data_IF_542761090941
#
_entry.id   IF_542761090941
#
_cell.length_a   1.000
_cell.length_b   1.000
_cell.length_c   1.000
_cell.angle_alpha   90.00
_cell.angle_beta   90.00
_cell.angle_gamma   90.00
#
_symmetry.space_group_name_H-M   'P 1'
#
loop_
_entity.id
_entity.type
_entity.pdbx_description
1 polymer ?
#
# COMPACT_ATOMS: atom_id res chain seq x y z
N UNK A 1 -9.54 -17.73 -7.90
CA UNK A 1 -9.28 -16.55 -7.48
C UNK A 1 -9.68 -16.24 -6.35
N UNK A 2 -8.64 -15.50 -5.05
CA UNK A 2 -8.40 -15.54 -3.84
C UNK A 2 -9.53 -14.67 -2.98
N UNK A 3 -10.38 -15.26 -2.69
CA UNK A 3 -11.45 -14.99 -1.87
C UNK A 3 -11.31 -13.88 -1.04
N UNK A 4 -12.02 -13.52 -0.28
CA UNK A 4 -12.22 -12.38 0.63
C UNK A 4 -11.93 -10.95 0.07
N UNK A 5 -12.61 -9.64 1.47
CA UNK A 5 -12.83 -8.40 0.99
C UNK A 5 -11.36 -7.82 1.08
N UNK A 6 -11.45 -6.55 0.09
CA UNK A 6 -10.04 -5.66 -0.04
C UNK A 6 -9.91 -5.85 1.80
N UNK A 7 -9.96 -4.94 2.43
CA UNK A 7 -9.83 -4.91 3.56
C UNK A 7 -9.39 -6.25 4.43
N UNK A 8 -9.37 -7.34 4.27
CA UNK A 8 -9.04 -8.58 4.45
C UNK A 8 -7.49 -8.82 3.75
N UNK A 9 -7.50 -8.82 2.80
CA UNK A 9 -6.05 -8.85 2.10
C UNK A 9 -5.64 -7.46 2.49
N UNK A 10 -5.82 -6.04 2.84
CA UNK A 10 -4.94 -5.48 3.51
C UNK A 10 -4.58 -5.50 4.91
N UNK A 11 -5.31 -6.12 5.40
CA UNK A 11 -4.90 -7.01 7.11
C UNK A 11 -4.02 -7.90 6.85
N UNK A 12 -3.99 -8.73 6.30
CA UNK A 12 -2.95 -10.24 5.76
C UNK A 12 -1.70 -9.39 5.33
N UNK A 13 -1.47 -8.61 4.50
CA UNK A 13 -0.52 -7.80 3.89
C UNK A 13 0.31 -6.88 4.91
N UNK A 14 -0.53 -6.01 5.89
CA UNK A 14 0.13 -5.21 6.86
C UNK A 14 1.49 -5.87 7.69
N UNK A 15 1.07 -7.37 8.26
CA UNK A 15 2.33 -7.77 9.49
C UNK A 15 3.57 -8.02 8.29
N UNK A 16 2.90 -8.93 7.24
CA UNK A 16 4.37 -8.92 6.39
C UNK A 16 4.85 -7.40 5.95
N UNK A 17 4.78 -6.58 5.97
CA UNK A 17 5.00 -4.64 4.98
C UNK A 17 5.78 -4.07 6.56
N UNK A 18 4.82 -4.85 7.29
CA UNK A 18 6.01 -4.25 8.79
C UNK A 18 6.95 -4.91 9.32
N UNK A 19 7.14 -5.91 9.41
CA UNK A 19 8.38 -7.07 9.07
C UNK A 19 9.26 -6.95 7.93
N UNK A 20 8.94 -6.66 7.11
CA UNK A 20 9.63 -6.18 6.01
C UNK A 20 10.11 -4.77 6.11
N UNK A 21 9.13 -3.98 6.49
CA UNK A 21 10.16 -2.17 6.74
C UNK A 21 11.03 -2.32 8.15
N UNK A 22 11.06 -2.98 8.81
CA UNK A 22 12.01 -3.49 10.44
C UNK A 22 12.79 -4.10 9.74
N UNK A 23 13.07 -5.06 8.97
CA UNK A 23 14.33 -5.39 8.45
C UNK A 23 15.15 -4.47 7.54
N UNK A 24 14.37 -3.79 6.63
CA UNK A 24 14.85 -2.78 5.65
C UNK A 24 14.80 -1.50 6.07
N UNK A 25 14.99 -1.04 7.33
CA UNK A 25 14.42 0.22 7.53
C UNK A 25 15.51 1.57 7.25
N UNK A 26 16.60 0.66 6.57
CA UNK A 26 18.25 1.65 6.39
C UNK A 26 17.96 1.46 4.92
N UNK A 27 16.98 1.20 4.07
CA UNK A 27 16.67 1.31 2.55
C UNK A 27 17.01 3.11 2.29
N UNK A 28 17.21 3.06 0.97
CA UNK A 28 16.59 4.55 0.36
C UNK A 28 15.46 4.87 -0.14
N UNK A 29 14.85 6.14 0.40
CA UNK A 29 13.64 6.36 0.97
C UNK A 29 12.96 6.23 -0.63
N UNK A 30 13.19 6.08 -1.89
CA UNK A 30 12.66 5.77 -3.28
C UNK A 30 12.59 3.57 -3.43
N UNK A 31 13.05 3.39 -2.37
CA UNK A 31 12.89 1.70 -2.48
C UNK A 31 11.34 1.81 -2.04
N UNK A 32 10.70 2.54 -0.80
CA UNK A 32 9.45 2.54 -0.18
C UNK A 32 8.65 2.52 -1.13
N UNK A 33 8.77 3.86 -2.02
CA UNK A 33 7.58 4.63 -2.72
C UNK A 33 7.49 3.49 -4.10
N UNK A 34 8.60 2.86 -4.54
CA UNK A 34 8.30 2.06 -5.52
C UNK A 34 8.12 0.99 -5.32
N UNK A 35 7.57 0.07 -3.74
CA UNK A 35 7.33 -0.92 -3.62
C UNK A 35 5.85 -0.45 -2.96
N UNK A 36 5.40 0.71 -2.54
CA UNK A 36 4.06 1.06 -1.94
C UNK A 36 3.16 0.99 -3.27
N UNK A 37 4.12 1.32 -4.61
CA UNK A 37 3.06 1.24 -6.04
C UNK A 37 3.02 0.22 -6.33
N UNK A 38 4.25 -0.65 -6.39
CA UNK A 38 4.12 -1.81 -6.89
C UNK A 38 2.82 -2.70 -6.15
N UNK A 39 2.91 -2.63 -5.01
CA UNK A 39 1.91 -3.61 -3.92
C UNK A 39 0.00 -2.59 -4.48
N UNK A 40 0.44 -1.47 -4.16
CA UNK A 40 -1.17 -0.72 -4.87
C UNK A 40 -1.38 -1.24 -6.31
N UNK A 41 -0.53 -1.54 -7.47
CA UNK A 41 -0.53 -1.66 -8.45
C UNK A 41 -1.39 -3.48 -9.00
N UNK A 42 -0.33 -4.14 -8.09
CA UNK A 42 -1.16 -5.16 -8.07
C UNK A 42 -2.45 -5.86 -7.21
N UNK A 43 -3.11 -4.70 -6.27
CA UNK A 43 -3.43 -4.86 -5.44
C UNK A 43 -5.27 -3.98 -6.60
N UNK A 44 -4.93 -3.05 -7.69
CA UNK A 44 -5.76 -2.75 -8.33
C UNK A 44 -5.98 -3.66 -9.57
N UNK A 45 -4.73 -4.69 -9.73
CA UNK A 45 -5.35 -5.52 -10.79
C UNK A 45 -6.57 -6.49 -10.37
N UNK A 46 -5.84 -6.84 -8.93
CA UNK A 46 -6.88 -7.90 -8.11
C UNK A 46 -8.66 -7.49 -8.56
N UNK A 47 -8.86 -5.80 -8.01
CA UNK A 47 -9.92 -5.31 -8.18
C UNK A 47 -10.08 -4.96 -9.23
N UNK A 48 -9.75 -4.86 -10.37
CA UNK A 48 -10.24 -4.87 -11.94
C UNK A 48 -10.74 -6.63 -12.35
N UNK A 49 -9.83 -7.60 -11.63
CA UNK A 49 -11.00 -9.04 -11.92
C UNK A 49 -12.21 -9.33 -11.05
N UNK A 50 -12.17 -8.25 -10.30
CA UNK A 50 -13.45 -8.82 -9.45
C UNK A 50 -14.69 -7.95 -9.83
N UNK A 51 -14.15 -6.22 -10.50
CA UNK A 51 -15.07 -5.09 -10.85
C UNK A 51 -15.12 -5.19 -12.41
N UNK A 52 -15.27 -6.07 -13.02
CA UNK A 52 -15.39 -5.80 -14.44
C UNK A 52 -16.36 -4.83 -15.47
N UNK A 53 -17.31 -4.82 -14.28
CA UNK A 53 -18.11 -3.52 -15.08
C UNK A 53 -17.42 -2.09 -14.98
N UNK A 54 -17.65 -1.44 -15.56
CA UNK A 54 -16.76 -0.35 -15.89
C UNK A 54 -17.74 0.96 -16.39
N UNK A 55 -18.91 0.86 -15.63
CA UNK A 55 -20.17 2.14 -16.18
C UNK A 55 -19.73 3.74 -16.38
N UNK A 56 -18.81 4.09 -15.38
CA UNK A 56 -18.40 5.37 -15.21
C UNK A 56 -16.94 6.03 -16.54
N UNK A 57 -16.68 4.93 -17.42
CA UNK A 57 -15.53 4.56 -18.06
C UNK A 57 -14.24 5.08 -17.14
N UNK A 58 -14.10 5.28 -15.80
CA UNK A 58 -12.96 5.88 -15.40
C UNK A 58 -11.23 5.34 -15.48
N UNK A 59 -10.91 5.48 -15.33
CA UNK A 59 -9.17 4.82 -15.37
C UNK A 59 -9.21 4.48 -14.14
N UNK A 60 -7.92 2.93 -14.21
CA UNK A 60 -8.04 2.45 -12.90
C UNK A 60 -7.44 3.19 -11.50
N UNK A 61 -6.76 4.19 -11.58
CA UNK A 61 -5.84 5.11 -10.65
C UNK A 61 -7.21 6.11 -10.16
N UNK A 62 -8.49 6.53 -11.11
CA UNK A 62 -9.50 7.47 -10.76
C UNK A 62 -10.51 6.27 -9.79
N UNK A 63 -10.60 5.15 -10.45
CA UNK A 63 -11.43 4.27 -9.61
C UNK A 63 -11.17 3.93 -8.41
N UNK A 64 -9.57 4.12 -8.46
CA UNK A 64 -9.44 3.39 -6.62
C UNK A 64 -8.11 3.98 -6.87
N UNK A 65 -8.23 5.29 -6.41
CA UNK A 65 -7.05 6.32 -5.37
C UNK A 65 -6.14 5.59 -4.58
N UNK A 66 -5.20 6.60 -4.62
CA UNK A 66 -4.48 6.40 -3.32
C UNK A 66 -4.57 6.34 -1.53
N UNK A 67 -5.86 6.94 -1.73
CA UNK A 67 -6.85 7.31 -0.51
C UNK A 67 -7.43 5.80 -0.09
N UNK A 68 -8.02 5.42 -1.23
CA UNK A 68 -8.86 4.35 -1.17
C UNK A 68 -7.94 3.29 -0.34
N UNK A 69 -6.92 2.94 -0.35
CA UNK A 69 -6.28 1.81 -0.10
C UNK A 69 -5.93 2.43 1.52
N UNK A 70 -5.47 3.50 1.67
CA UNK A 70 -5.72 4.14 3.25
C UNK A 70 -6.71 4.59 4.11
N UNK A 71 -7.88 4.45 3.35
CA UNK A 71 -9.05 4.21 3.82
C UNK A 71 -8.94 2.75 4.27
N UNK A 72 -9.03 1.85 3.42
CA UNK A 72 -9.34 0.22 3.46
C UNK A 72 -8.16 -0.07 5.08
N UNK A 73 -6.78 0.69 5.47
CA UNK A 73 -6.22 0.04 6.58
C UNK A 73 -5.03 -0.30 5.36
N UNK A 74 -4.30 -0.12 4.59
CA UNK A 74 -3.31 -0.90 3.94
C UNK A 74 -1.89 -0.08 4.54
N UNK A 75 -1.19 -0.70 4.92
CA UNK A 75 0.43 -0.08 5.66
C UNK A 75 0.72 0.40 4.78
N UNK A 76 1.63 2.07 4.75
CA UNK A 76 2.29 2.22 4.36
C UNK A 76 3.75 2.58 4.43
N UNK A 77 4.42 2.20 3.48
CA UNK A 77 5.95 2.09 3.86
C UNK A 77 6.93 3.45 3.72
N UNK A 78 6.28 4.63 2.90
CA UNK A 78 6.53 5.49 2.91
C UNK A 78 6.21 6.22 4.20
N UNK A 79 4.92 6.43 4.54
CA UNK A 79 4.44 6.72 6.23
C UNK A 79 5.23 6.53 7.42
N UNK A 80 5.95 5.10 7.51
CA UNK A 80 6.88 4.36 8.13
C UNK A 80 7.77 4.64 8.25
N UNK A 81 8.33 5.43 6.97
CA UNK A 81 9.85 5.66 6.81
C UNK A 81 10.09 7.39 7.17
N UNK A 82 8.77 8.08 7.42
CA UNK A 82 8.76 9.97 7.81
C UNK A 82 8.95 9.18 8.97
N UNK A 83 8.13 8.71 9.67
CA UNK A 83 8.09 8.43 10.92
C UNK A 83 9.24 8.40 11.75
N UNK A 84 9.97 7.01 11.13
CA UNK A 84 11.15 6.64 11.36
C UNK A 84 12.04 7.76 11.52
N UNK A 85 12.47 8.79 10.67
CA UNK A 85 13.26 9.89 9.90
C UNK A 85 12.97 10.94 11.06
N UNK A 86 12.13 11.23 11.94
CA UNK A 86 11.58 12.13 12.16
C UNK A 86 11.97 11.78 13.99
N UNK A 87 11.56 10.36 14.29
CA UNK A 87 11.80 9.92 15.54
C UNK A 87 14.00 9.90 15.29
N UNK A 88 14.80 9.88 14.39
CA UNK A 88 16.32 9.71 14.56
C UNK A 88 16.67 11.70 14.49
N UNK A 89 15.85 12.29 14.03
CA UNK A 89 15.87 13.91 14.01
C UNK A 89 15.79 14.74 15.32
N UNK A 90 14.75 14.02 16.30
CA UNK A 90 14.39 14.27 17.87
C UNK A 90 14.92 13.79 18.62
N UNK A 91 16.91 13.11 18.25
CA UNK A 91 17.44 12.95 19.50
C UNK A 91 19.45 13.70 19.16
N UNK A 92 18.68 14.65 18.72
CA UNK A 92 20.37 15.50 18.31
C UNK A 92 19.84 16.93 19.01
#
# INVERSE_FOLDING_TARGET
MRSGSMKVIAAELNPILRGWFTYFRHCRWTIYKDLDSHLRARLRRLLLKRHRKNPQRLTRNERWPIDYFTKLGLYSLREAHFRFDRSLKGNY
#
